data_IF_993181569904
#
_entry.id   IF_993181569904
#
_cell.length_a   1.000
_cell.length_b   1.000
_cell.length_c   1.000
_cell.angle_alpha   90.00
_cell.angle_beta   90.00
_cell.angle_gamma   90.00
#
_symmetry.space_group_name_H-M   'P 1'
#
loop_
_entity.id
_entity.type
_entity.pdbx_description
1 polymer ?
#
# COMPACT_ATOMS: atom_id res chain seq x y z
N UNK A 1 -2.58 7.87 -28.32
CA UNK A 1 -2.02 8.44 -26.38
C UNK A 1 -2.73 7.34 -25.88
N UNK A 2 -1.89 6.52 -25.26
CA UNK A 2 -2.06 5.30 -24.47
C UNK A 2 -2.45 5.47 -23.02
N UNK A 3 -3.56 4.73 -22.73
CA UNK A 3 -4.28 4.98 -21.40
C UNK A 3 -3.26 4.15 -20.59
N UNK A 4 -2.25 4.03 -20.23
CA UNK A 4 -1.51 3.82 -18.86
C UNK A 4 -1.78 3.23 -18.06
N UNK A 5 -2.40 1.31 -18.24
CA UNK A 5 -2.49 0.36 -17.08
C UNK A 5 -2.81 1.29 -15.35
N UNK A 6 -4.15 1.22 -15.62
CA UNK A 6 -4.31 1.94 -14.58
C UNK A 6 -4.92 0.94 -13.39
N UNK A 7 -4.46 -0.37 -13.18
CA UNK A 7 -5.40 -1.67 -13.11
C UNK A 7 -4.70 -2.26 -11.79
N UNK A 8 -3.84 -1.23 -11.16
CA UNK A 8 -2.96 -1.95 -10.12
C UNK A 8 -4.05 -1.33 -8.60
N UNK A 9 -3.98 -0.01 -8.14
CA UNK A 9 -4.33 0.67 -7.43
C UNK A 9 -6.01 1.05 -7.42
N UNK A 10 -6.55 1.42 -8.58
CA UNK A 10 -7.97 1.83 -9.12
C UNK A 10 -8.75 0.57 -8.74
N UNK A 11 -7.89 -0.85 -8.61
CA UNK A 11 -8.62 -1.40 -8.33
C UNK A 11 -9.20 -2.36 -6.31
N UNK A 12 -8.47 -0.88 -6.08
CA UNK A 12 -9.08 -1.60 -4.96
C UNK A 12 -9.94 -0.59 -3.95
N UNK A 13 -10.71 -1.25 -2.80
CA UNK A 13 -11.91 -0.37 -2.18
C UNK A 13 -10.99 0.66 -1.80
N UNK A 14 -11.49 1.50 -1.36
CA UNK A 14 -11.35 3.08 -0.74
C UNK A 14 -10.82 2.33 0.65
N UNK A 15 -10.94 1.43 1.21
CA UNK A 15 -10.36 0.85 3.03
C UNK A 15 -9.17 0.14 2.39
N UNK A 16 -9.13 -0.76 1.15
CA UNK A 16 -7.49 -1.12 0.77
C UNK A 16 -6.99 -0.55 0.38
N UNK A 17 -7.39 1.08 -0.06
CA UNK A 17 -6.18 2.08 -0.77
C UNK A 17 -5.84 2.68 0.96
N UNK A 18 -6.42 3.05 1.49
CA UNK A 18 -6.54 3.44 3.04
C UNK A 18 -5.34 2.83 3.46
N UNK A 19 -5.77 1.43 3.81
CA UNK A 19 -4.83 0.45 4.45
C UNK A 19 -3.24 0.43 3.71
N UNK A 20 -3.37 0.49 2.32
CA UNK A 20 -1.97 -0.08 1.62
C UNK A 20 -1.28 1.11 2.06
N UNK A 21 -2.11 2.60 2.26
CA UNK A 21 -1.21 3.97 2.22
C UNK A 21 -0.43 4.40 3.84
N UNK A 22 -1.11 3.81 4.76
CA UNK A 22 -0.72 3.28 6.23
C UNK A 22 0.15 2.61 6.38
N UNK A 23 0.22 1.33 5.85
CA UNK A 23 1.23 0.39 5.74
C UNK A 23 2.49 1.33 4.70
N UNK A 24 2.36 2.18 4.21
CA UNK A 24 2.91 2.78 3.59
C UNK A 24 4.40 3.76 4.31
N UNK A 25 3.22 4.57 5.04
CA UNK A 25 3.91 5.40 5.35
C UNK A 25 4.26 4.91 7.02
N UNK A 26 4.12 4.00 7.44
CA UNK A 26 4.23 3.25 8.91
C UNK A 26 5.72 2.61 8.71
N UNK A 27 5.97 1.90 7.72
CA UNK A 27 6.53 1.16 6.73
C UNK A 27 5.89 -0.33 8.01
N UNK A 28 7.36 -1.55 8.33
CA UNK A 28 6.55 -2.75 9.16
C UNK A 28 5.89 -2.23 10.04
N UNK A 29 4.33 -2.79 10.26
CA UNK A 29 3.58 -2.26 11.09
C UNK A 29 3.03 -3.59 11.41
N UNK A 30 2.71 -4.13 12.64
CA UNK A 30 1.78 -5.29 13.36
C UNK A 30 0.24 -5.28 13.30
N UNK A 31 -0.63 -6.09 13.17
CA UNK A 31 -2.08 -6.02 12.90
C UNK A 31 -2.88 -5.12 14.38
N UNK A 32 -2.38 -5.44 15.31
CA UNK A 32 -2.71 -4.31 16.76
C UNK A 32 -2.51 -2.89 16.14
N UNK A 33 -1.41 -2.42 15.89
CA UNK A 33 -0.72 -1.29 15.60
C UNK A 33 -1.59 -0.27 14.60
N UNK A 34 -1.08 -1.52 13.11
CA UNK A 34 -2.43 -0.76 11.59
C UNK A 34 -4.00 -0.89 12.02
N UNK A 35 -4.40 -1.39 13.33
CA UNK A 35 -5.68 -1.24 13.75
C UNK A 35 -5.53 0.49 14.73
N UNK A 36 -4.44 0.17 15.23
CA UNK A 36 -5.17 1.70 15.99
C UNK A 36 -4.41 2.91 15.02
N UNK A 37 -3.93 2.81 14.20
CA UNK A 37 -3.48 3.63 12.84
C UNK A 37 -4.68 4.01 12.05
N UNK A 38 -5.88 2.99 12.14
CA UNK A 38 -6.78 3.20 10.91
C UNK A 38 -8.28 3.88 11.52
N UNK A 39 -8.26 4.20 12.68
CA UNK A 39 -9.27 4.61 13.49
C UNK A 39 -10.54 4.15 13.17
N UNK A 40 -10.73 2.99 12.07
CA UNK A 40 -12.26 2.94 12.21
C UNK A 40 -12.48 1.38 12.95
N UNK A 41 -13.51 0.13 12.76
CA UNK A 41 -13.66 -0.91 13.29
C UNK A 41 -12.79 -1.72 13.02
N UNK A 42 -11.95 -2.46 14.37
CA UNK A 42 -11.20 -3.94 13.79
C UNK A 42 -11.48 -4.57 12.54
N UNK A 43 -12.88 -5.02 12.69
CA UNK A 43 -13.69 -5.85 11.68
C UNK A 43 -12.85 -5.65 10.25
N UNK A 44 -13.03 -4.43 10.22
CA UNK A 44 -12.77 -3.97 8.88
C UNK A 44 -11.45 -3.58 8.44
N UNK A 45 -10.39 -3.90 9.12
CA UNK A 45 -8.63 -4.05 9.01
C UNK A 45 -8.66 -5.99 8.27
N UNK A 46 -8.87 -6.18 9.73
CA UNK A 46 -8.74 -7.66 8.91
C UNK A 46 -9.46 -8.85 8.14
N UNK A 47 -10.47 -7.96 7.83
CA UNK A 47 -11.15 -8.56 6.29
C UNK A 47 -10.59 -8.34 5.11
N UNK A 48 -9.98 -7.02 4.79
CA UNK A 48 -9.32 -6.15 4.18
C UNK A 48 -7.92 -6.88 3.50
N UNK A 49 -6.72 -7.14 4.68
CA UNK A 49 -5.81 -7.40 4.53
C UNK A 49 -5.65 -8.69 4.04
N UNK A 50 -6.55 -9.75 3.99
CA UNK A 50 -6.30 -10.80 2.82
C UNK A 50 -6.29 -10.45 1.63
N UNK A 51 -6.97 -9.54 0.98
CA UNK A 51 -7.15 -9.27 -0.07
C UNK A 51 -5.99 -8.03 -0.82
N UNK A 52 -4.97 -7.77 0.46
CA UNK A 52 -3.85 -6.84 0.33
C UNK A 52 -2.97 -7.90 -0.01
N UNK A 53 -2.84 -8.85 0.87
CA UNK A 53 -1.83 -9.80 1.05
C UNK A 53 -2.06 -11.24 -0.28
N UNK A 54 -3.38 -11.07 -0.47
CA UNK A 54 -3.48 -12.05 -1.85
C UNK A 54 -3.06 -11.71 -3.08
N UNK A 55 -3.25 -10.02 -3.27
CA UNK A 55 -2.57 -9.82 -4.47
C UNK A 55 -0.98 -9.13 -4.37
N UNK A 56 -0.12 -9.67 -3.84
CA UNK A 56 1.18 -9.25 -3.47
C UNK A 56 1.40 -7.90 -2.78
N UNK A 57 0.58 -7.12 -2.30
CA UNK A 57 0.62 -5.91 -2.47
C UNK A 57 1.33 -5.52 -0.59
N UNK A 58 0.86 -6.69 0.24
CA UNK A 58 1.48 -6.61 1.06
C UNK A 58 1.89 -7.54 1.92
N UNK A 59 2.49 -7.64 2.31
CA UNK A 59 3.75 -9.19 2.94
C UNK A 59 3.22 -9.25 4.52
N UNK A 60 3.13 -10.48 5.06
CA UNK A 60 2.59 -10.71 6.71
C UNK A 60 3.64 -11.58 6.90
N UNK A 61 4.04 -11.84 7.68
CA UNK A 61 5.11 -12.24 8.84
C UNK A 61 5.02 -12.50 10.41
N UNK A 62 4.67 -13.84 10.93
CA UNK A 62 4.38 -13.94 11.92
C UNK A 62 5.60 -13.63 13.08
N UNK A 63 5.24 -12.76 14.14
CA UNK A 63 6.58 -12.57 14.88
C UNK A 63 6.80 -13.08 16.33
N UNK A 64 5.47 -13.81 16.61
CA UNK A 64 5.02 -14.11 17.97
C UNK A 64 4.39 -15.22 18.63
N UNK A 65 4.20 -15.92 17.24
CA UNK A 65 2.83 -16.62 17.13
C UNK A 65 1.24 -16.21 17.21
N UNK A 66 1.18 -15.40 17.97
CA UNK A 66 -0.10 -14.34 17.67
C UNK A 66 -0.50 -13.38 16.91
N UNK A 67 0.54 -12.90 16.54
CA UNK A 67 0.86 -11.33 16.00
C UNK A 67 1.37 -11.83 14.57
N UNK A 68 0.87 -10.74 13.30
CA UNK A 68 1.47 -10.34 12.00
C UNK A 68 1.88 -9.05 12.17
N UNK A 69 2.80 -9.26 11.51
CA UNK A 69 3.62 -7.83 11.10
C UNK A 69 3.13 -7.90 9.16
N UNK A 70 2.87 -6.91 9.13
CA UNK A 70 2.90 -6.16 7.99
C UNK A 70 3.74 -5.40 6.94
N UNK A 71 4.04 -5.40 5.60
CA UNK A 71 4.96 -4.29 5.16
C UNK A 71 4.82 -4.39 3.55
N UNK A 72 5.04 -3.35 3.02
CA UNK A 72 4.75 -3.58 1.44
C UNK A 72 5.62 -4.38 1.01
N UNK A 73 5.43 -4.91 0.17
CA UNK A 73 6.22 -5.57 -1.51
C UNK A 73 6.73 -4.61 -2.04
N UNK A 74 7.84 -5.26 -2.77
CA UNK A 74 7.83 -4.07 -3.97
C UNK A 74 7.11 -4.39 -5.18
N UNK A 75 6.10 -5.32 -5.57
CA UNK A 75 5.21 -4.86 -5.87
C UNK A 75 4.10 -3.85 -5.24
N UNK A 76 3.75 -3.81 -4.18
CA UNK A 76 3.04 -2.93 -3.89
C UNK A 76 3.65 -1.77 -3.54
N UNK A 77 4.73 -1.27 -3.44
CA UNK A 77 5.54 0.01 -3.80
C UNK A 77 5.43 0.24 -5.25
N UNK A 78 5.24 -0.80 -6.19
CA UNK A 78 5.71 0.07 -7.51
C UNK A 78 4.41 0.31 -7.99
N UNK A 79 3.05 -0.32 -7.11
CA UNK A 79 1.79 0.29 -7.38
C UNK A 79 1.76 1.25 -6.62
N UNK A 80 2.07 1.57 -5.79
CA UNK A 80 1.76 3.20 -4.88
C UNK A 80 2.46 4.53 -6.26
N UNK A 81 3.69 3.97 -6.39
CA UNK A 81 4.76 4.79 -7.45
C UNK A 81 3.89 5.29 -8.61
N UNK A 82 3.71 4.23 -9.09
CA UNK A 82 2.36 4.08 -10.44
C UNK A 82 1.48 5.36 -10.20
N UNK A 83 0.69 4.96 -9.30
CA UNK A 83 -0.62 5.71 -9.10
C UNK A 83 -0.17 7.39 -8.45
N UNK A 84 0.35 7.41 -8.01
CA UNK A 84 1.43 8.99 -7.69
C UNK A 84 1.68 9.47 -9.11
N UNK A 85 2.76 8.81 -10.00
CA UNK A 85 2.85 9.34 -11.09
C UNK A 85 1.80 9.74 -11.85
N UNK A 86 0.75 8.60 -11.54
CA UNK A 86 -0.95 9.01 -12.95
C UNK A 86 -1.41 10.19 -12.05
N UNK A 87 -1.33 10.38 -10.68
CA UNK A 87 -2.53 11.77 -10.31
C UNK A 87 -1.46 13.07 -10.49
N UNK A 88 0.28 12.84 -10.41
CA UNK A 88 0.73 13.95 -10.73
C UNK A 88 0.88 14.22 -12.06
N UNK A 89 1.11 13.38 -13.10
CA UNK A 89 0.35 13.57 -14.55
C UNK A 89 -0.81 14.23 -15.05
N UNK A 90 -1.81 13.91 -14.27
CA UNK A 90 -3.58 13.77 -14.25
C UNK A 90 -3.52 15.74 -13.79
N UNK A 91 -2.37 16.07 -12.64
CA UNK A 91 -2.64 17.48 -12.47
C UNK A 91 -1.53 18.35 -12.99
N UNK A 92 -1.15 17.70 -13.98
CA UNK A 92 0.17 18.41 -15.62
C UNK A 92 1.54 18.60 -14.78
N UNK A 93 2.00 17.90 -13.55
CA UNK A 93 3.34 17.54 -12.69
C UNK A 93 3.51 16.54 -13.34
N UNK A 94 5.01 16.34 -13.70
CA UNK A 94 5.97 15.29 -13.67
C UNK A 94 6.59 15.05 -12.36
N UNK A 95 6.24 13.45 -11.75
CA UNK A 95 7.41 12.42 -10.88
C UNK A 95 8.48 12.15 -11.06
N UNK A 96 9.75 12.77 -10.64
CA UNK A 96 10.73 12.28 -11.13
C UNK A 96 11.06 11.11 -9.79
N UNK A 97 11.00 9.55 -10.26
CA UNK A 97 11.51 9.10 -8.97
C UNK A 97 13.05 9.52 -8.33
N UNK A 98 12.77 9.90 -7.24
CA UNK A 98 14.22 10.35 -6.78
C UNK A 98 15.40 9.16 -6.59
N UNK A 99 16.03 9.78 -7.67
CA UNK A 99 17.14 8.79 -7.71
C UNK A 99 18.55 8.86 -6.74
N UNK A 100 18.69 7.32 -6.44
CA UNK A 100 19.40 7.66 -5.59
C UNK A 100 21.04 7.98 -6.20
N UNK A 101 21.41 8.97 -5.81
CA UNK A 101 22.46 9.74 -5.62
C UNK A 101 23.43 8.90 -4.55
N UNK A 102 24.38 8.05 -5.55
CA UNK A 102 25.80 6.82 -4.75
C UNK A 102 26.28 7.42 -6.26
N UNK A 103 27.16 8.18 -6.30
CA UNK A 103 28.69 8.38 -6.81
C UNK A 103 29.66 7.23 -5.99
#
# INVERSE_FOLDING_TARGET
>A
MSRSTTNGYESLTTVQQELLRIVADAGPITGPALRDAFERSDNVVYQNLPALTGRDLVASEGVDGRTNEYRLTEYGRQVLRDHAAAVAEACGFRLVPAGGESA
#
